data_IF_083329613784
#
_entry.id   IF_083329613784
#
_cell.length_a   1.000
_cell.length_b   1.000
_cell.length_c   1.000
_cell.angle_alpha   90.00
_cell.angle_beta   90.00
_cell.angle_gamma   90.00
#
_symmetry.space_group_name_H-M   'P 1'
#
loop_
_entity.id
_entity.type
_entity.pdbx_description
1 polymer ?
#
# COMPACT_ATOMS: atom_id res chain seq x y z
N UNK A 1 16.92 0.60 -40.53
CA UNK A 1 16.47 -0.33 -39.30
C UNK A 1 17.40 -0.80 -38.29
N UNK A 2 16.79 -0.82 -37.10
CA UNK A 2 15.83 -1.68 -36.58
C UNK A 2 15.34 -0.45 -35.06
N UNK A 3 14.10 -0.10 -35.05
CA UNK A 3 13.55 0.27 -33.78
C UNK A 3 13.61 -0.24 -32.85
N UNK A 4 14.23 -0.60 -32.25
CA UNK A 4 14.00 -1.56 -30.80
C UNK A 4 12.89 -1.09 -29.51
N UNK A 5 11.44 -1.32 -30.28
CA UNK A 5 10.39 -1.14 -29.63
C UNK A 5 10.89 -1.80 -28.05
N UNK A 6 11.11 -0.97 -26.97
CA UNK A 6 11.22 -1.59 -25.68
C UNK A 6 10.10 -2.08 -25.57
N UNK A 7 9.49 -3.61 -25.47
CA UNK A 7 8.19 -4.18 -25.36
C UNK A 7 8.47 -4.04 -23.36
N UNK A 8 6.92 -3.56 -23.19
CA UNK A 8 7.17 -3.75 -21.21
C UNK A 8 7.32 -5.27 -20.63
N UNK A 9 7.62 -5.55 -20.20
CA UNK A 9 7.79 -7.06 -18.83
C UNK A 9 7.59 -6.18 -17.55
N UNK A 10 6.66 -6.37 -16.98
CA UNK A 10 5.81 -6.89 -16.52
C UNK A 10 6.92 -7.74 -15.45
N UNK A 11 7.07 -7.78 -14.10
CA UNK A 11 5.78 -7.97 -13.34
C UNK A 11 5.17 -7.07 -12.34
N UNK A 12 3.77 -6.35 -12.55
CA UNK A 12 3.24 -6.04 -11.26
C UNK A 12 2.57 -7.17 -10.35
N UNK A 13 2.91 -7.57 -9.49
CA UNK A 13 2.25 -8.69 -8.47
C UNK A 13 1.96 -7.89 -7.97
N UNK A 14 0.75 -7.30 -8.29
CA UNK A 14 -0.90 -6.56 -7.96
C UNK A 14 -1.56 -7.25 -7.03
N UNK A 15 -1.58 -9.14 -7.03
CA UNK A 15 -2.75 -9.82 -7.19
C UNK A 15 -2.25 -11.07 -6.42
N UNK A 16 -3.36 -11.63 -5.45
CA UNK A 16 -3.51 -13.05 -4.51
C UNK A 16 -2.59 -13.18 -3.37
N UNK A 17 -3.39 -11.66 -2.58
CA UNK A 17 -3.91 -11.55 -1.06
C UNK A 17 -4.88 -11.42 -0.77
N UNK A 18 -5.52 -10.91 -1.24
CA UNK A 18 -6.74 -9.91 -1.55
C UNK A 18 -8.37 -10.80 -1.49
N UNK A 19 -7.74 -12.00 -2.03
CA UNK A 19 -9.12 -12.99 -1.94
C UNK A 19 -8.90 -13.54 -0.56
N UNK A 20 -7.66 -13.75 0.05
CA UNK A 20 -7.72 -15.48 1.41
C UNK A 20 -9.09 -13.96 2.39
N UNK A 21 -8.97 -12.73 2.31
CA UNK A 21 -9.21 -11.55 3.56
C UNK A 21 -10.67 -11.81 2.76
N UNK A 22 -11.26 -11.66 1.63
CA UNK A 22 -12.47 -11.49 0.70
C UNK A 22 -13.16 -13.26 1.05
N UNK A 23 -12.59 -13.80 1.18
CA UNK A 23 -12.95 -15.44 1.31
C UNK A 23 -13.49 -15.89 2.43
N UNK A 24 -13.10 -15.15 3.92
CA UNK A 24 -13.17 -15.45 5.31
C UNK A 24 -14.77 -14.27 4.94
N UNK A 25 -14.73 -13.10 4.61
CA UNK A 25 -15.44 -12.36 4.56
C UNK A 25 -17.19 -12.67 3.64
N UNK A 26 -17.09 -13.76 2.50
CA UNK A 26 -18.42 -14.23 2.14
C UNK A 26 -19.24 -15.19 3.65
N UNK A 27 -18.80 -15.26 4.17
CA UNK A 27 -19.79 -16.18 5.90
C UNK A 27 -19.68 -14.79 7.04
N UNK A 28 -19.87 -14.13 6.52
CA UNK A 28 -20.04 -12.89 8.12
C UNK A 28 -21.04 -11.47 7.74
N UNK A 29 -21.87 -12.40 7.85
CA UNK A 29 -23.84 -11.32 8.33
C UNK A 29 -23.17 -9.43 7.43
N UNK A 30 -24.15 -9.58 6.92
CA UNK A 30 -23.98 -8.13 6.80
C UNK A 30 -24.07 -6.74 7.40
N UNK A 31 -23.11 -7.00 7.76
CA UNK A 31 -22.94 -5.50 8.63
C UNK A 31 -21.63 -5.04 8.39
N UNK A 32 -22.10 -3.39 8.05
CA UNK A 32 -20.65 -2.29 8.14
C UNK A 32 -19.37 -3.12 7.93
N UNK A 33 -18.23 -2.67 7.09
CA UNK A 33 -17.17 -2.84 6.95
C UNK A 33 -16.60 -2.81 8.56
N UNK A 34 -15.31 -3.54 9.18
CA UNK A 34 -14.64 -2.91 10.25
C UNK A 34 -14.24 -1.54 10.14
N UNK A 35 -13.75 -0.71 11.26
CA UNK A 35 -12.67 0.11 11.17
C UNK A 35 -11.62 -0.31 9.90
N UNK A 36 -10.70 -1.61 10.11
CA UNK A 36 -9.52 -1.68 9.93
C UNK A 36 -9.96 -2.26 8.76
N UNK A 37 -11.12 -2.79 8.47
CA UNK A 37 -11.19 -2.87 7.15
C UNK A 37 -11.57 -2.24 6.10
N UNK A 38 -12.51 -1.24 6.21
CA UNK A 38 -12.21 0.48 6.20
C UNK A 38 -10.70 0.87 5.35
N UNK A 39 -9.96 0.99 6.04
CA UNK A 39 -8.36 1.59 6.54
C UNK A 39 -7.87 0.95 5.22
N UNK A 40 -8.07 -0.85 5.66
CA UNK A 40 -7.33 -1.70 4.11
C UNK A 40 -7.88 -1.45 2.69
N UNK A 41 -8.90 -1.45 2.91
CA UNK A 41 -9.70 -1.00 0.94
C UNK A 41 -9.23 0.23 0.99
N UNK A 42 -9.16 1.43 1.84
CA UNK A 42 -8.98 2.21 1.08
C UNK A 42 -7.64 2.32 0.81
N UNK A 43 -6.18 1.65 1.70
CA UNK A 43 -5.01 1.65 1.13
C UNK A 43 -4.87 0.91 0.16
N UNK A 44 -5.61 0.00 -0.31
CA UNK A 44 -5.45 -0.73 -1.77
C UNK A 44 -5.98 -0.06 -2.63
N UNK A 45 -7.37 0.96 -2.52
CA UNK A 45 -7.31 1.66 -3.44
C UNK A 45 -6.45 2.76 -3.77
N UNK A 46 -5.39 3.01 -3.44
CA UNK A 46 -4.29 4.16 -3.95
C UNK A 46 -3.03 3.30 -3.70
N UNK A 47 -2.85 2.25 -3.51
CA UNK A 47 -1.88 1.67 -3.73
C UNK A 47 -0.47 1.84 -5.13
N UNK A 48 -1.64 2.37 -6.15
CA UNK A 48 -0.83 3.03 -7.24
C UNK A 48 0.07 4.06 -6.82
N UNK A 49 -0.81 5.21 -6.05
CA UNK A 49 -0.04 6.44 -5.64
C UNK A 49 1.01 6.65 -4.76
N UNK A 50 1.00 5.34 -3.69
CA UNK A 50 1.55 5.03 -2.63
C UNK A 50 3.11 4.32 -3.05
N UNK A 51 2.69 3.65 -4.14
CA UNK A 51 3.84 2.99 -4.96
C UNK A 51 4.79 3.38 -5.65
N UNK A 52 4.03 4.75 -6.32
CA UNK A 52 4.99 5.21 -6.95
C UNK A 52 5.72 6.78 -6.05
N UNK A 53 5.26 7.14 -4.77
CA UNK A 53 5.80 7.72 -4.49
C UNK A 53 7.07 6.93 -3.17
N UNK A 54 7.53 5.82 -3.53
CA UNK A 54 8.03 4.77 -2.76
C UNK A 54 9.26 5.12 -3.96
N UNK A 55 8.71 4.44 -4.82
CA UNK A 55 9.99 4.78 -6.26
C UNK A 55 10.12 6.19 -6.54
N UNK A 56 9.32 7.25 -6.16
CA UNK A 56 10.47 8.55 -6.14
C UNK A 56 11.24 8.56 -4.95
N UNK A 57 11.08 8.32 -3.91
CA UNK A 57 11.96 8.39 -2.74
C UNK A 57 13.22 7.26 -2.73
N UNK A 58 12.87 5.97 -3.24
CA UNK A 58 13.80 4.97 -2.90
C UNK A 58 15.21 5.35 -4.54
N UNK A 59 14.53 5.66 -5.63
CA UNK A 59 15.50 5.93 -6.40
C UNK A 59 15.49 4.67 -7.52
N UNK A 60 15.93 4.51 -8.73
CA UNK A 60 15.69 3.10 -9.71
C UNK A 60 15.81 1.83 -9.56
N UNK A 61 16.73 1.50 -8.11
CA UNK A 61 16.43 0.87 -7.34
C UNK A 61 15.39 -0.35 -7.27
N UNK A 62 14.32 0.31 -7.38
CA UNK A 62 12.86 -0.55 -6.83
C UNK A 62 12.23 -1.22 -8.11
N UNK A 63 12.31 -2.35 -7.71
CA UNK A 63 11.34 -3.28 -9.02
C UNK A 63 10.02 -3.51 -8.40
N UNK A 64 9.81 -3.79 -7.24
CA UNK A 64 8.48 -3.91 -6.63
C UNK A 64 8.35 -3.57 -4.73
N UNK A 65 7.52 -3.23 -4.77
CA UNK A 65 6.91 -3.31 -3.34
C UNK A 65 5.88 -4.38 -3.08
N UNK A 66 6.18 -4.58 -1.65
CA UNK A 66 5.38 -5.20 -0.97
C UNK A 66 4.46 -4.70 0.47
N UNK A 67 3.24 -4.36 0.29
CA UNK A 67 2.13 -4.11 1.42
C UNK A 67 1.81 -5.21 2.09
N UNK A 68 2.30 -5.02 3.73
CA UNK A 68 2.06 -5.73 5.00
C UNK A 68 0.29 -5.43 5.29
N UNK A 69 -0.23 -5.58 4.97
CA UNK A 69 -1.62 -5.66 4.82
C UNK A 69 -2.22 -5.70 6.25
N UNK A 70 -1.68 -6.56 6.71
CA UNK A 70 -2.03 -6.97 8.16
C UNK A 70 -1.63 -6.10 9.05
N UNK A 71 -0.59 -5.39 8.93
CA UNK A 71 0.32 -4.32 9.65
C UNK A 71 -0.09 -3.19 9.84
N UNK A 72 -1.40 -2.55 9.22
CA UNK A 72 -2.33 -1.38 8.88
C UNK A 72 -3.00 -1.10 9.75
N UNK A 73 -2.75 0.21 10.78
CA UNK A 73 -3.13 0.26 11.91
C UNK A 73 -2.91 2.50 11.61
N UNK A 74 -4.34 2.98 12.74
CA UNK A 74 -3.79 4.50 12.59
C UNK A 74 -2.89 4.87 13.79
N UNK A 75 -2.30 5.63 13.62
CA UNK A 75 -1.27 6.02 14.74
C UNK A 75 -1.16 7.62 14.72
N UNK A 76 -0.39 8.08 15.83
CA UNK A 76 -0.26 9.67 15.72
C UNK A 76 1.03 9.99 16.51
N UNK A 77 1.24 10.86 15.92
CA UNK A 77 2.66 11.48 15.81
C UNK A 77 2.76 12.23 17.44
N UNK A 78 3.51 13.26 17.48
CA UNK A 78 3.35 14.18 18.80
C UNK A 78 2.19 15.41 19.05
N UNK A 79 2.00 15.79 20.15
CA UNK A 79 0.93 16.38 20.01
C UNK A 79 1.06 17.95 19.08
N UNK A 80 -0.44 17.71 18.82
CA UNK A 80 -0.84 18.59 17.40
C UNK A 80 -0.62 17.69 15.87
N UNK A 81 -0.22 16.59 16.02
CA UNK A 81 0.14 16.07 14.83
C UNK A 81 -1.33 15.29 14.18
N UNK A 82 -1.49 15.20 13.30
CA UNK A 82 -2.91 14.86 12.82
C UNK A 82 -2.84 13.22 12.92
N UNK A 83 -3.75 12.28 13.19
CA UNK A 83 -3.74 10.93 13.14
C UNK A 83 -3.37 10.65 11.64
N UNK A 84 -2.98 9.50 11.26
CA UNK A 84 -2.56 9.39 10.18
C UNK A 84 -3.11 7.41 10.05
N UNK A 85 -2.60 6.71 8.79
CA UNK A 85 -2.11 5.66 8.74
C UNK A 85 -1.28 5.42 8.55
N UNK A 86 -0.32 3.79 8.84
CA UNK A 86 1.33 3.26 8.74
C UNK A 86 0.93 2.03 8.59
N UNK A 87 1.38 1.66 7.88
CA UNK A 87 1.76 0.01 6.85
C UNK A 87 3.16 -0.10 6.78
N UNK A 88 3.42 -1.28 7.20
CA UNK A 88 5.21 -2.11 7.05
C UNK A 88 4.89 -2.02 5.26
N UNK A 89 6.00 -2.25 4.93
CA UNK A 89 6.71 -2.14 3.09
C UNK A 89 7.78 -2.52 3.13
N UNK A 90 8.24 -3.67 2.02
CA UNK A 90 9.12 -4.46 2.00
C UNK A 90 9.61 -3.79 0.10
N UNK A 91 10.65 -3.29 -0.45
CA UNK A 91 11.01 -3.16 -1.82
C UNK A 91 12.10 -4.26 -2.06
N UNK A 92 12.19 -4.50 -3.33
CA UNK A 92 13.13 -5.37 -3.94
C UNK A 92 13.49 -4.93 -5.00
N UNK A 93 14.71 -5.37 -5.50
CA UNK A 93 15.51 -5.69 -6.97
C UNK A 93 14.80 -6.06 -7.88
N UNK A 94 14.99 -5.67 -9.45
CA UNK A 94 14.63 -6.56 -10.79
C UNK A 94 14.90 -7.82 -10.37
N UNK A 95 15.94 -8.56 -9.50
CA UNK A 95 15.76 -9.95 -9.11
C UNK A 95 15.16 -10.77 -7.94
N UNK A 96 14.11 -9.79 -7.71
CA UNK A 96 13.59 -10.38 -6.32
C UNK A 96 14.50 -10.56 -4.96
N UNK A 97 15.16 -9.56 -4.81
CA UNK A 97 16.31 -9.75 -3.58
C UNK A 97 15.50 -8.02 -2.90
N UNK A 98 15.34 -8.45 -1.37
CA UNK A 98 15.11 -7.37 -0.38
C UNK A 98 15.95 -6.61 -0.43
N UNK A 99 15.69 -5.01 -0.29
CA UNK A 99 16.55 -4.03 -0.40
C UNK A 99 16.33 -3.97 0.70
N UNK A 100 15.03 -3.38 1.37
CA UNK A 100 14.87 -2.87 1.98
C UNK A 100 13.67 -2.89 2.83
N UNK A 101 13.26 -2.91 4.20
CA UNK A 101 11.77 -2.79 4.56
C UNK A 101 11.73 -1.67 5.27
N UNK A 102 10.51 -0.70 5.60
CA UNK A 102 10.42 0.50 6.06
C UNK A 102 8.75 0.28 6.46
N UNK A 103 8.03 1.53 7.49
CA UNK A 103 7.06 2.00 7.87
C UNK A 103 6.86 3.32 6.68
N UNK A 104 5.92 3.31 6.27
CA UNK A 104 5.28 4.53 5.51
C UNK A 104 3.94 5.19 6.80
N UNK A 105 3.69 6.32 6.27
CA UNK A 105 2.97 7.00 6.88
C UNK A 105 1.95 7.70 6.16
N UNK A 106 0.73 7.11 5.79
CA UNK A 106 -0.09 7.95 5.00
C UNK A 106 -0.85 8.61 5.73
N UNK A 107 -0.99 10.25 6.04
CA UNK A 107 -1.98 11.31 6.13
C UNK A 107 -3.07 11.52 5.18
N UNK A 108 -4.44 11.03 5.75
CA UNK A 108 -5.83 10.83 5.69
C UNK A 108 -6.95 12.04 5.73
N UNK A 109 -7.66 12.14 5.53
CA UNK A 109 -9.02 12.88 6.05
C UNK A 109 -9.29 12.99 7.26
N UNK A 110 -9.12 11.39 7.64
CA UNK A 110 -10.15 10.86 8.60
C UNK A 110 -9.82 9.55 8.90
N UNK A 111 -8.85 8.64 9.67
CA UNK A 111 -8.22 7.11 9.92
C UNK A 111 -9.69 6.46 9.95
N UNK A 112 -10.42 7.04 10.34
CA UNK A 112 -11.99 5.94 10.61
C UNK A 112 -12.77 5.51 9.50
N UNK A 113 -12.88 6.52 8.68
CA UNK A 113 -13.17 6.60 7.40
C UNK A 113 -12.88 7.66 6.38
N UNK A 114 -11.54 6.81 5.97
CA UNK A 114 -10.51 7.76 4.66
C UNK A 114 -11.55 7.75 3.52
N UNK A 115 -10.86 8.79 2.99
CA UNK A 115 -11.63 9.14 1.98
C UNK A 115 -10.70 10.06 0.72
N UNK A 116 -9.74 10.48 1.45
CA UNK A 116 -8.51 11.04 0.53
C UNK A 116 -7.03 10.83 1.33
N UNK A 117 -6.05 11.09 0.79
CA UNK A 117 -4.64 11.14 1.08
C UNK A 117 -4.33 12.29 0.87
N UNK A 118 -3.42 12.96 1.92
CA UNK A 118 -3.35 14.51 1.92
C UNK A 118 -1.98 14.36 1.52
N UNK A 119 -0.98 13.49 2.20
CA UNK A 119 0.31 13.11 2.28
C UNK A 119 0.94 11.37 2.71
N UNK A 120 1.70 11.44 1.97
CA UNK A 120 2.91 10.45 2.50
C UNK A 120 3.95 10.81 2.87
N UNK A 121 4.38 10.20 3.96
CA UNK A 121 5.81 10.39 4.70
C UNK A 121 6.47 8.84 4.89
#
# INVERSE_FOLDING_TARGET
MKNKKRIKFGILIATIIAIAIIGTIGVKKMNEPTEKERQIAFLEKHEEEMTEYIKQSELDKVASVEYLWNTVKSDKGMAFTKEFLTIKTNIYDGRNIKINGFWINIFVDNVRDPKKISNIN
#
